data_IF_197147134932
#
_entry.id   IF_197147134932
#
_cell.length_a   1.000
_cell.length_b   1.000
_cell.length_c   1.000
_cell.angle_alpha   90.00
_cell.angle_beta   90.00
_cell.angle_gamma   90.00
#
_symmetry.space_group_name_H-M   'P 1'
#
loop_
_entity.id
_entity.type
_entity.pdbx_description
1 polymer ?
#
# COMPACT_ATOMS: atom_id res chain seq x y z
N UNK A 1 35.14 -37.65 -48.85
CA UNK A 1 34.28 -37.60 -47.08
C UNK A 1 33.71 -36.85 -46.55
N UNK A 2 33.97 -35.54 -47.99
CA UNK A 2 33.55 -33.78 -47.56
C UNK A 2 32.43 -33.16 -47.78
N UNK A 3 31.27 -34.41 -48.51
CA UNK A 3 30.10 -34.08 -48.54
C UNK A 3 29.30 -34.43 -47.39
N UNK A 4 29.40 -35.27 -46.66
CA UNK A 4 28.41 -35.99 -45.29
C UNK A 4 28.96 -35.25 -44.12
N UNK A 5 29.93 -34.67 -44.23
CA UNK A 5 30.08 -33.31 -42.70
C UNK A 5 29.64 -32.03 -42.90
N UNK A 6 29.16 -31.27 -44.49
CA UNK A 6 28.49 -30.11 -44.45
C UNK A 6 27.14 -30.43 -44.30
N UNK A 7 26.36 -31.53 -45.03
CA UNK A 7 25.19 -31.86 -44.08
C UNK A 7 25.07 -32.12 -42.91
N UNK A 8 25.49 -32.39 -42.07
CA UNK A 8 25.55 -32.51 -40.80
C UNK A 8 26.10 -31.03 -39.97
N UNK A 9 26.62 -30.35 -40.14
CA UNK A 9 26.98 -28.93 -40.05
C UNK A 9 25.81 -27.95 -40.23
N UNK A 10 25.33 -28.43 -41.20
CA UNK A 10 23.72 -27.47 -41.88
C UNK A 10 22.48 -27.96 -40.74
N UNK A 11 22.64 -28.92 -40.51
CA UNK A 11 21.37 -29.64 -40.03
C UNK A 11 21.63 -28.97 -38.44
N UNK A 12 23.14 -29.13 -38.42
CA UNK A 12 23.08 -28.59 -36.51
C UNK A 12 22.69 -27.35 -36.56
N UNK A 13 22.70 -25.99 -37.58
CA UNK A 13 22.47 -24.91 -37.77
C UNK A 13 21.31 -24.77 -37.44
N UNK A 14 20.33 -25.20 -38.64
CA UNK A 14 18.82 -25.34 -38.79
C UNK A 14 18.18 -25.72 -37.46
N UNK A 15 19.35 -26.93 -36.59
CA UNK A 15 18.45 -27.12 -35.24
C UNK A 15 18.65 -25.92 -34.58
N UNK A 16 19.87 -25.37 -34.47
CA UNK A 16 20.26 -24.13 -33.70
C UNK A 16 19.66 -23.08 -33.53
N UNK A 17 19.05 -22.59 -35.21
CA UNK A 17 18.01 -21.65 -35.24
C UNK A 17 16.69 -22.14 -34.72
N UNK A 18 16.53 -23.03 -34.97
CA UNK A 18 14.40 -23.54 -34.00
C UNK A 18 14.59 -23.38 -32.98
N UNK A 19 15.93 -24.25 -32.30
CA UNK A 19 15.79 -23.62 -30.72
C UNK A 19 15.90 -22.14 -30.17
N UNK A 20 16.32 -21.40 -31.28
CA UNK A 20 16.52 -19.93 -30.75
C UNK A 20 15.14 -19.19 -31.20
N UNK A 21 14.17 -19.48 -32.42
CA UNK A 21 12.93 -19.25 -31.98
C UNK A 21 12.26 -19.61 -30.61
N UNK A 22 12.00 -21.36 -30.59
CA UNK A 22 11.02 -21.30 -29.57
C UNK A 22 11.44 -20.82 -28.35
N UNK A 23 12.82 -20.41 -27.68
CA UNK A 23 13.30 -19.59 -26.37
C UNK A 23 12.97 -18.66 -26.92
N UNK A 24 13.11 -17.87 -28.38
CA UNK A 24 12.27 -16.30 -28.53
C UNK A 24 10.74 -16.23 -27.82
N UNK A 25 10.46 -17.16 -28.68
CA UNK A 25 8.43 -17.06 -28.23
C UNK A 25 8.16 -17.68 -26.75
N UNK A 26 9.22 -18.27 -26.05
CA UNK A 26 9.09 -18.15 -24.46
C UNK A 26 9.36 -17.26 -24.02
N UNK A 27 9.92 -16.53 -24.10
CA UNK A 27 10.28 -15.61 -23.60
C UNK A 27 9.34 -14.13 -24.07
N UNK A 28 8.63 -14.06 -24.70
CA UNK A 28 8.12 -13.01 -25.98
C UNK A 28 6.26 -13.48 -24.28
N UNK A 29 6.54 -15.21 -24.65
CA UNK A 29 5.01 -15.44 -23.61
C UNK A 29 5.23 -14.98 -22.08
N UNK A 30 6.49 -15.35 -21.50
CA UNK A 30 6.73 -14.48 -20.45
C UNK A 30 6.43 -13.29 -20.15
N UNK A 31 7.03 -12.56 -20.99
CA UNK A 31 6.88 -11.10 -21.15
C UNK A 31 5.62 -10.04 -20.83
N UNK A 32 4.50 -11.07 -22.47
CA UNK A 32 3.32 -10.60 -21.71
C UNK A 32 2.64 -11.35 -20.40
N UNK A 33 2.73 -12.29 -19.83
CA UNK A 33 2.40 -12.17 -18.65
C UNK A 33 2.75 -11.66 -17.81
N UNK A 34 4.11 -11.06 -17.62
CA UNK A 34 4.58 -10.27 -16.85
C UNK A 34 4.38 -8.93 -17.13
N UNK A 35 3.93 -8.87 -18.06
CA UNK A 35 3.06 -6.97 -18.50
C UNK A 35 1.51 -7.10 -17.43
N UNK A 36 0.70 -7.93 -17.98
CA UNK A 36 -0.65 -8.37 -17.40
C UNK A 36 -0.50 -8.79 -15.65
N UNK A 37 0.45 -9.46 -15.19
CA UNK A 37 0.66 -9.06 -13.59
C UNK A 37 1.16 -7.52 -13.07
N UNK A 38 1.42 -6.96 -13.97
CA UNK A 38 1.65 -5.85 -13.93
C UNK A 38 0.82 -4.77 -14.14
N UNK A 39 -0.50 -4.73 -14.44
CA UNK A 39 -1.19 -4.13 -14.90
C UNK A 39 -2.41 -4.83 -13.48
N UNK A 40 -2.63 -5.79 -13.49
CA UNK A 40 -3.62 -6.09 -12.04
C UNK A 40 -2.23 -6.04 -10.70
N UNK A 41 -1.69 -4.92 -10.85
CA UNK A 41 -0.63 -4.93 -9.34
C UNK A 41 -1.73 -3.33 -8.86
N UNK A 42 -2.04 -2.80 -9.85
CA UNK A 42 -2.77 -1.47 -9.35
C UNK A 42 -4.13 -1.35 -9.27
N UNK A 43 -4.90 -2.23 -9.06
CA UNK A 43 -6.23 -2.95 -8.68
C UNK A 43 -5.60 -3.07 -6.71
N UNK A 44 -5.47 -1.41 -6.16
CA UNK A 44 -5.85 -0.77 -5.23
C UNK A 44 -7.48 -1.65 -5.42
N UNK A 45 -7.79 -2.40 -3.81
CA UNK A 45 -9.42 -3.02 -3.67
C UNK A 45 -9.84 -2.01 -3.47
N UNK A 46 -10.47 -0.84 -4.62
CA UNK A 46 -11.55 0.52 -4.54
C UNK A 46 -12.72 -0.34 -3.93
N UNK A 47 -12.66 -0.49 -2.45
CA UNK A 47 -14.19 -0.37 -1.88
C UNK A 47 -14.72 0.69 -2.56
N UNK A 48 -15.84 0.21 -2.99
CA UNK A 48 -17.45 0.83 -3.46
C UNK A 48 -17.68 1.90 -2.51
N UNK A 49 -17.76 3.36 -3.05
CA UNK A 49 -18.05 4.25 -1.78
C UNK A 49 -19.31 4.20 -1.41
N UNK A 50 -20.39 3.38 -1.10
CA UNK A 50 -21.46 3.10 -0.51
C UNK A 50 -20.55 1.62 0.26
N UNK A 51 -19.42 0.63 0.00
CA UNK A 51 -19.09 -0.21 1.16
C UNK A 51 -18.07 0.66 2.02
N UNK A 52 -18.09 1.83 2.13
CA UNK A 52 -16.33 2.18 2.83
C UNK A 52 -17.01 2.22 4.34
N UNK A 53 -18.37 2.56 4.68
CA UNK A 53 -19.00 2.70 5.72
C UNK A 53 -18.77 1.02 6.62
N UNK A 54 -19.23 0.26 5.62
CA UNK A 54 -19.52 -1.16 6.17
C UNK A 54 -17.99 -1.76 6.38
N UNK A 55 -16.91 -1.71 5.59
CA UNK A 55 -15.72 -2.09 5.50
C UNK A 55 -14.98 -1.68 7.04
N UNK A 56 -14.92 -0.37 7.18
CA UNK A 56 -14.99 0.70 8.30
C UNK A 56 -15.30 0.05 9.50
N UNK A 57 -16.71 -0.16 9.49
CA UNK A 57 -17.02 -1.07 10.60
C UNK A 57 -16.67 -2.63 11.56
N UNK A 58 -16.34 -2.82 10.19
CA UNK A 58 -15.40 -3.92 10.38
C UNK A 58 -14.25 -3.65 11.49
N UNK A 59 -13.81 -3.03 11.44
CA UNK A 59 -12.23 -2.60 12.37
C UNK A 59 -13.12 -2.15 13.47
N UNK A 60 -14.09 -1.03 13.76
CA UNK A 60 -14.04 -0.82 15.32
C UNK A 60 -14.47 -1.44 16.24
N UNK A 61 -14.41 -1.43 17.30
CA UNK A 61 -14.00 -1.94 18.77
C UNK A 61 -14.71 -1.26 20.01
N UNK A 62 -14.95 -1.94 21.15
CA UNK A 62 -15.56 -1.40 22.36
C UNK A 62 -16.52 0.07 21.87
N UNK A 63 -15.95 1.01 22.39
CA UNK A 63 -16.99 2.24 22.52
C UNK A 63 -17.16 2.93 20.61
N UNK A 64 -16.46 2.27 19.81
CA UNK A 64 -16.52 2.66 18.42
C UNK A 64 -17.17 2.17 17.97
N UNK A 65 -17.94 0.74 18.14
CA UNK A 65 -18.73 0.24 17.58
C UNK A 65 -20.37 0.21 18.08
N UNK A 66 -20.20 0.52 19.51
CA UNK A 66 -21.79 1.42 19.75
C UNK A 66 -22.02 2.54 19.19
N UNK A 67 -21.01 3.29 19.08
CA UNK A 67 -20.72 4.59 18.66
C UNK A 67 -21.73 4.32 16.79
N UNK A 68 -20.77 3.64 16.55
CA UNK A 68 -21.42 3.52 14.57
C UNK A 68 -22.90 3.06 15.00
N UNK A 69 -23.19 1.85 15.64
CA UNK A 69 -24.72 1.49 15.64
C UNK A 69 -25.87 2.44 15.92
N UNK A 70 -24.99 3.66 16.95
CA UNK A 70 -26.23 4.66 16.97
C UNK A 70 -26.26 5.51 16.24
N UNK A 71 -24.95 5.94 15.30
CA UNK A 71 -25.08 6.58 14.11
C UNK A 71 -25.92 6.27 13.10
N UNK A 72 -25.91 5.04 12.66
CA UNK A 72 -26.61 4.59 11.59
C UNK A 72 -27.77 4.40 12.19
N UNK A 73 -28.55 3.45 13.20
CA UNK A 73 -29.71 4.45 13.77
C UNK A 73 -30.51 5.39 13.71
N UNK A 74 -29.69 6.49 13.69
CA UNK A 74 -30.14 7.96 13.51
C UNK A 74 -30.52 8.55 12.53
N UNK A 75 -29.09 7.98 11.06
CA UNK A 75 -29.28 8.06 10.08
C UNK A 75 -29.99 7.55 8.78
N UNK A 76 -30.35 6.07 9.29
CA UNK A 76 -31.21 5.33 8.23
C UNK A 76 -29.91 4.93 7.60
N UNK A 77 -30.34 4.43 6.02
CA UNK A 77 -29.58 4.10 5.00
C UNK A 77 -28.40 5.10 4.30
N UNK A 78 -28.97 6.37 4.57
CA UNK A 78 -28.17 7.46 3.93
C UNK A 78 -26.69 7.61 4.55
N UNK A 79 -26.55 7.06 6.01
CA UNK A 79 -25.45 6.40 6.73
C UNK A 79 -24.01 5.91 5.98
N UNK A 80 -24.71 5.63 4.94
CA UNK A 80 -23.70 4.45 4.32
C UNK A 80 -23.08 4.64 3.01
N UNK A 81 -23.64 6.30 2.25
CA UNK A 81 -24.09 6.86 1.67
C UNK A 81 -22.85 8.21 1.85
N UNK A 82 -22.92 8.27 3.11
CA UNK A 82 -22.29 10.12 2.83
C UNK A 82 -20.90 9.48 3.77
N UNK A 83 -19.43 8.72 2.75
CA UNK A 83 -18.34 8.56 3.85
C UNK A 83 -17.78 9.79 4.26
N UNK A 84 -17.64 11.23 3.65
CA UNK A 84 -17.22 12.41 4.07
C UNK A 84 -17.93 12.61 5.38
N UNK A 85 -18.85 12.58 6.02
CA UNK A 85 -20.00 13.05 6.63
C UNK A 85 -19.69 11.90 7.85
N UNK A 86 -19.42 10.25 7.22
CA UNK A 86 -18.87 9.84 8.59
C UNK A 86 -17.54 9.79 9.42
N UNK A 87 -16.50 10.08 8.31
CA UNK A 87 -15.47 10.20 8.82
C UNK A 87 -15.78 11.60 9.67
N UNK A 88 -16.21 12.73 9.19
CA UNK A 88 -16.25 13.96 9.92
C UNK A 88 -16.83 13.53 11.16
N UNK A 89 -17.78 13.31 11.63
CA UNK A 89 -18.52 12.32 12.50
C UNK A 89 -17.85 11.60 13.29
N UNK A 90 -17.11 10.87 12.97
CA UNK A 90 -15.97 9.99 13.53
C UNK A 90 -15.43 10.80 14.51
N UNK A 91 -14.58 11.65 13.79
CA UNK A 91 -13.57 12.81 13.53
C UNK A 91 -13.92 13.69 15.40
N UNK A 92 -15.56 14.12 15.17
CA UNK A 92 -15.74 15.39 15.76
C UNK A 92 -16.24 14.26 17.56
N UNK A 93 -16.22 12.66 17.35
CA UNK A 93 -16.79 12.41 18.48
C UNK A 93 -15.20 11.84 19.07
N UNK A 94 -14.17 10.92 18.61
CA UNK A 94 -13.20 10.23 18.67
C UNK A 94 -11.66 11.05 18.76
N UNK A 95 -11.55 12.28 17.81
CA UNK A 95 -10.76 13.46 18.11
C UNK A 95 -10.49 14.00 19.67
N UNK A 96 -10.11 13.53 20.49
CA UNK A 96 -9.34 14.22 21.68
C UNK A 96 -8.74 15.29 20.40
N UNK A 97 -8.84 16.56 21.36
CA UNK A 97 -8.20 17.85 21.42
C UNK A 97 -6.46 17.26 21.43
N UNK A 98 -5.52 17.23 20.54
CA UNK A 98 -3.96 16.27 20.37
C UNK A 98 -4.36 15.79 19.24
N UNK A 99 -4.14 16.00 18.28
CA UNK A 99 -3.42 15.55 17.08
C UNK A 99 -2.31 15.70 17.77
N UNK A 100 -1.56 14.16 17.74
CA UNK A 100 0.03 14.35 18.04
C UNK A 100 0.61 15.30 17.09
N UNK A 101 0.82 16.41 17.42
CA UNK A 101 1.75 17.44 17.04
C UNK A 101 3.45 16.93 17.23
N UNK A 102 3.85 16.10 16.09
CA UNK A 102 4.87 15.73 16.79
C UNK A 102 5.86 16.53 16.38
N UNK A 103 5.84 17.80 15.84
CA UNK A 103 6.73 18.76 15.92
C UNK A 103 6.97 19.79 17.16
N UNK A 104 5.54 20.01 17.83
CA UNK A 104 5.18 20.46 19.18
C UNK A 104 5.66 19.89 19.83
N UNK A 105 5.57 18.96 19.68
CA UNK A 105 6.26 17.49 20.69
C UNK A 105 7.34 17.44 21.27
N UNK A 106 8.22 17.98 20.17
CA UNK A 106 9.77 17.51 19.49
C UNK A 106 10.47 19.03 20.03
N UNK A 107 9.48 20.37 19.55
CA UNK A 107 9.79 21.52 20.39
C UNK A 107 9.82 21.95 21.94
N UNK A 108 8.82 20.45 22.47
CA UNK A 108 8.86 21.12 23.94
C UNK A 108 9.51 19.93 24.76
N UNK A 109 10.26 19.14 23.54
CA UNK A 109 10.71 18.05 24.36
C UNK A 109 12.13 18.04 25.17
N UNK A 110 12.07 18.25 26.34
CA UNK A 110 13.04 18.33 27.24
C UNK A 110 13.90 16.95 27.83
N UNK A 111 14.96 16.90 28.21
CA UNK A 111 15.48 16.19 28.86
C UNK A 111 14.89 16.14 30.69
N UNK A 112 14.37 15.75 30.95
CA UNK A 112 13.44 15.51 32.38
C UNK A 112 14.30 14.83 33.41
N UNK A 113 14.51 13.07 32.68
CA UNK A 113 14.97 12.29 33.45
C UNK A 113 16.75 11.81 32.61
N UNK A 114 16.44 10.36 32.53
CA UNK A 114 17.53 9.83 31.62
C UNK A 114 17.70 10.25 30.53
N UNK A 115 18.88 10.46 29.82
CA UNK A 115 19.54 10.84 28.40
C UNK A 115 18.76 9.83 27.24
N UNK A 116 18.68 8.79 27.65
CA UNK A 116 18.29 6.83 26.87
C UNK A 116 16.50 7.59 26.55
N UNK A 117 16.22 8.04 28.05
CA UNK A 117 14.47 8.43 27.69
C UNK A 117 14.24 9.13 27.12
N UNK A 118 15.08 10.18 26.83
CA UNK A 118 14.86 11.99 25.97
C UNK A 118 15.33 11.17 24.44
N UNK A 119 15.88 11.14 24.17
CA UNK A 119 16.53 10.05 22.63
C UNK A 119 15.40 8.78 22.23
N UNK A 120 15.09 8.00 23.17
CA UNK A 120 14.00 7.03 22.59
C UNK A 120 12.80 7.93 22.16
N UNK A 121 12.63 9.24 23.35
CA UNK A 121 11.51 9.77 22.88
C UNK A 121 11.63 10.72 21.69
N UNK A 122 12.82 11.39 21.27
CA UNK A 122 13.01 12.08 20.05
C UNK A 122 12.46 11.45 18.97
N UNK A 123 13.12 10.03 18.79
CA UNK A 123 14.08 8.85 17.88
C UNK A 123 12.67 8.68 17.27
N UNK A 124 11.25 8.31 18.25
CA UNK A 124 10.00 8.32 18.43
C UNK A 124 8.95 9.49 17.27
N UNK A 125 9.33 10.69 17.91
CA UNK A 125 8.33 12.07 17.35
C UNK A 125 9.30 12.27 16.03
N UNK A 126 10.74 12.29 15.94
CA UNK A 126 11.41 13.35 14.85
C UNK A 126 10.98 12.14 13.15
N UNK A 127 10.56 10.91 12.85
CA UNK A 127 10.27 10.71 11.66
C UNK A 127 8.52 11.46 11.63
N UNK A 128 7.83 11.34 12.93
CA UNK A 128 6.54 11.91 12.28
C UNK A 128 6.24 13.22 12.27
N UNK A 129 7.04 13.71 12.55
CA UNK A 129 7.33 15.40 12.40
C UNK A 129 7.45 15.95 11.28
N UNK A 130 7.74 15.03 9.95
CA UNK A 130 7.89 15.62 8.86
C UNK A 130 9.28 16.37 8.37
N UNK A 131 10.46 16.39 9.01
CA UNK A 131 11.20 17.21 8.79
C UNK A 131 12.01 16.07 7.25
N UNK A 132 11.61 16.32 6.55
CA UNK A 132 12.63 16.20 5.18
C UNK A 132 14.14 16.07 5.49
N UNK A 133 14.93 15.86 5.68
CA UNK A 133 16.19 15.87 5.19
C UNK A 133 16.52 16.55 3.57
N UNK A 134 16.11 17.97 3.40
CA UNK A 134 16.49 18.71 2.29
C UNK A 134 17.96 17.58 1.60
N UNK A 135 18.01 16.70 0.80
CA UNK A 135 19.54 16.29 0.10
C UNK A 135 19.58 17.31 -0.71
N UNK A 136 21.20 17.21 -0.22
CA UNK A 136 22.08 18.61 -1.07
C UNK A 136 21.83 17.96 -3.02
#
# INVERSE_FOLDING_TARGET
MGAKAIGLQQESKTRNNQMMMDIKAMVAGLSLQNNELAGNRGQSMNVLPESRVKVAALHLEGKAILWHQGYVKIKGPVAYDNWQEYVGSLRARFRKQGYDDPLAELKNLKQTHGLQEYLDTFDALYPKAGVRRSSP
#
